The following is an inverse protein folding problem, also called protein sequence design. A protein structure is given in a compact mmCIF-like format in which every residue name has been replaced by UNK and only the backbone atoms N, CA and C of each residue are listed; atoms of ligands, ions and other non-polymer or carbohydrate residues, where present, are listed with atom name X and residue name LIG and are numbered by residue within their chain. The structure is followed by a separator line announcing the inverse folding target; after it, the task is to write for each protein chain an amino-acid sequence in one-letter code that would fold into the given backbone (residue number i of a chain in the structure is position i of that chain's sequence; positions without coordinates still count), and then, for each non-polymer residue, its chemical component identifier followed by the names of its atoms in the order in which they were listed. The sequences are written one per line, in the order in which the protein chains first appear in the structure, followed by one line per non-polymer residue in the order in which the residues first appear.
data_IF_808674736923
#
_entry.id   IF_808674736923
#
_cell.length_a   1.000
_cell.length_b   1.000
_cell.length_c   1.000
_cell.angle_alpha   90.00
_cell.angle_beta   90.00
_cell.angle_gamma   90.00
#
_symmetry.space_group_name_H-M   'P 1'
#
loop_
_entity.id
_entity.type
_entity.pdbx_description
1 polymer ?
#
# COMPACT_ATOMS: atom_id res chain seq x y z
N UNK A 1 -39.74 -15.61 -5.85
CA UNK A 1 -38.70 -14.66 -4.96
C UNK A 1 -37.96 -13.71 -5.85
N UNK A 2 -38.28 -12.89 -6.04
CA UNK A 2 -37.72 -12.21 -7.22
C UNK A 2 -36.53 -11.30 -6.29
N UNK A 3 -34.63 -11.29 -7.00
CA UNK A 3 -33.71 -11.34 -6.64
C UNK A 3 -33.50 -9.92 -6.63
N UNK A 4 -33.14 -8.99 -5.78
CA UNK A 4 -33.09 -7.35 -5.80
C UNK A 4 -31.70 -7.64 -6.39
N UNK A 5 -31.21 -6.98 -7.45
CA UNK A 5 -29.80 -6.44 -8.01
C UNK A 5 -29.70 -5.00 -7.13
N UNK A 6 -28.29 -5.37 -6.60
CA UNK A 6 -27.48 -4.41 -5.91
C UNK A 6 -27.68 -3.35 -7.37
N UNK A 7 -27.82 -2.31 -7.15
CA UNK A 7 -28.05 -1.09 -8.26
C UNK A 7 -26.66 -0.63 -8.18
N UNK A 8 -26.27 -0.66 -9.59
CA UNK A 8 -24.45 0.32 -9.63
C UNK A 8 -25.24 1.92 -8.81
N UNK A 9 -24.27 1.85 -8.34
CA UNK A 9 -24.78 3.73 -7.42
C UNK A 9 -24.82 4.95 -9.15
N UNK A 10 -25.93 5.41 -8.94
CA UNK A 10 -25.50 6.64 -10.07
C UNK A 10 -24.40 7.69 -9.60
N UNK A 11 -24.20 7.89 -10.90
CA UNK A 11 -23.31 8.86 -10.90
C UNK A 11 -23.06 10.37 -9.44
N UNK A 12 -24.71 10.30 -9.66
CA UNK A 12 -25.08 11.26 -8.39
C UNK A 12 -24.24 10.68 -7.39
N UNK A 13 -24.39 9.97 -6.72
CA UNK A 13 -24.71 9.09 -5.18
C UNK A 13 -23.39 9.26 -5.11
N UNK A 14 -22.23 8.99 -5.97
CA UNK A 14 -20.97 9.14 -5.63
C UNK A 14 -20.41 10.25 -6.03
N UNK A 15 -20.61 11.45 -6.21
CA UNK A 15 -20.41 12.73 -6.49
C UNK A 15 -20.79 13.44 -4.91
N UNK A 16 -21.91 12.61 -4.36
CA UNK A 16 -22.19 13.20 -3.31
C UNK A 16 -21.42 12.83 -2.29
N UNK A 17 -20.48 11.48 -2.28
CA UNK A 17 -19.80 10.18 -1.43
C UNK A 17 -18.22 11.45 -1.62
N UNK A 18 -18.51 11.77 -2.86
CA UNK A 18 -17.22 12.34 -2.69
C UNK A 18 -17.44 14.58 -2.16
N UNK A 19 -18.65 14.66 -2.08
CA UNK A 19 -19.18 16.01 -1.39
C UNK A 19 -19.04 15.88 0.25
N UNK A 20 -18.63 14.48 0.48
CA UNK A 20 -18.57 14.37 2.16
C UNK A 20 -17.29 15.43 2.42
N UNK A 21 -17.71 16.03 3.38
CA UNK A 21 -16.28 16.58 4.59
C UNK A 21 -16.12 15.24 4.97
N UNK A 22 -14.20 15.62 5.77
CA UNK A 22 -13.86 14.62 6.32
C UNK A 22 -12.99 15.44 7.44
N UNK A 23 -13.29 14.63 8.86
CA UNK A 23 -12.24 15.04 9.96
C UNK A 23 -11.06 14.43 9.48
N UNK A 24 -9.80 15.49 9.88
CA UNK A 24 -8.68 15.25 9.68
C UNK A 24 -8.14 14.10 10.77
N UNK A 25 -8.69 13.08 11.27
CA UNK A 25 -8.20 11.96 11.92
C UNK A 25 -6.59 11.37 11.84
N UNK A 26 -5.81 11.54 12.90
CA UNK A 26 -4.89 10.90 12.95
C UNK A 26 -5.21 8.96 12.79
N UNK A 27 -5.53 8.69 11.78
CA UNK A 27 -5.79 7.28 12.07
C UNK A 27 -4.17 6.30 12.34
N UNK A 28 -3.59 6.63 13.33
CA UNK A 28 -2.32 5.73 13.99
C UNK A 28 -2.80 4.30 13.72
N UNK A 29 -2.80 3.48 12.78
CA UNK A 29 -3.10 2.04 12.85
C UNK A 29 -1.90 1.37 13.62
N UNK A 30 -2.25 1.08 14.66
CA UNK A 30 -1.08 0.43 15.81
C UNK A 30 0.19 -0.50 15.05
N UNK A 31 1.44 -0.26 15.53
CA UNK A 31 2.39 -0.94 14.55
C UNK A 31 2.18 -2.63 14.60
N UNK A 32 2.17 -2.61 13.17
CA UNK A 32 2.15 -3.94 12.65
C UNK A 32 3.38 -5.20 13.11
N UNK A 33 2.96 -5.95 14.10
CA UNK A 33 4.59 -6.74 14.60
C UNK A 33 4.11 -7.75 13.58
N UNK A 34 5.53 -8.39 13.14
CA UNK A 34 5.78 -9.84 12.82
C UNK A 34 5.70 -11.24 13.67
N UNK A 35 5.60 -10.90 15.02
CA UNK A 35 5.40 -11.79 16.22
C UNK A 35 3.79 -11.81 16.39
N UNK A 36 2.65 -11.26 16.16
CA UNK A 36 1.79 -11.54 16.34
C UNK A 36 0.81 -12.44 14.76
N UNK A 37 1.53 -12.03 13.61
CA UNK A 37 0.94 -12.80 12.51
C UNK A 37 1.61 -14.31 12.39
N UNK A 38 3.19 -14.22 12.26
CA UNK A 38 3.69 -15.37 13.21
C UNK A 38 3.15 -16.73 14.16
N UNK A 39 2.13 -15.91 15.67
CA UNK A 39 1.19 -16.55 15.67
C UNK A 39 0.06 -17.34 14.82
N UNK A 40 -0.27 -16.32 14.29
CA UNK A 40 -2.11 -16.85 13.59
C UNK A 40 -1.15 -17.57 12.40
N UNK A 41 -0.45 -17.70 11.38
CA UNK A 41 0.05 -18.80 10.79
C UNK A 41 0.47 -20.24 11.74
N UNK A 42 0.89 -20.02 12.82
CA UNK A 42 1.12 -21.45 13.29
C UNK A 42 0.11 -21.98 13.86
N UNK A 43 -1.26 -21.37 14.42
CA UNK A 43 -2.15 -21.51 15.19
C UNK A 43 -2.85 -22.12 13.50
N UNK A 44 -2.78 -22.00 12.58
CA UNK A 44 -3.34 -22.49 11.37
C UNK A 44 -2.60 -23.68 10.90
N UNK A 45 -1.56 -24.17 11.00
CA UNK A 45 -0.78 -24.98 10.04
C UNK A 45 0.72 -25.19 11.08
N UNK A 46 0.89 -26.86 10.54
CA UNK A 46 2.68 -26.85 10.64
C UNK A 46 3.42 -25.93 9.83
N UNK A 47 3.67 -25.29 10.77
CA UNK A 47 4.62 -24.20 10.21
C UNK A 47 6.23 -25.44 9.88
N UNK A 48 6.69 -25.38 8.40
CA UNK A 48 8.18 -25.79 8.39
C UNK A 48 8.66 -24.93 8.06
N UNK A 49 9.97 -24.90 9.31
CA UNK A 49 10.85 -23.34 8.76
C UNK A 49 11.94 -23.71 7.43
N UNK A 50 11.87 -23.03 7.36
CA UNK A 50 11.33 -21.40 7.30
C UNK A 50 10.75 -20.47 6.54
N UNK A 51 10.33 -19.37 6.62
CA UNK A 51 9.18 -18.75 6.26
C UNK A 51 9.42 -17.33 6.03
N UNK A 52 8.76 -16.87 4.91
CA UNK A 52 8.76 -15.41 4.38
C UNK A 52 7.44 -14.64 3.96
N UNK A 53 7.58 -14.07 4.61
CA UNK A 53 5.98 -13.37 4.19
C UNK A 53 5.75 -11.44 4.51
N UNK A 54 5.04 -10.96 3.59
CA UNK A 54 4.44 -9.73 4.18
C UNK A 54 3.12 -8.94 4.87
N UNK A 55 3.68 -8.53 5.47
CA UNK A 55 2.22 -8.10 6.63
C UNK A 55 2.12 -6.59 6.31
N UNK A 56 0.77 -6.14 6.43
CA UNK A 56 0.26 -5.29 6.76
C UNK A 56 -0.95 -5.13 6.90
N UNK A 57 -1.33 -5.92 8.29
CA UNK A 57 -2.33 -6.06 9.26
C UNK A 57 -1.79 -6.70 10.56
N UNK A 58 -2.45 -6.49 11.81
CA UNK A 58 -2.24 -7.19 13.08
C UNK A 58 -2.99 -8.26 13.31
N UNK A 59 -4.15 -8.41 12.86
CA UNK A 59 -5.22 -9.36 13.07
C UNK A 59 -5.13 -10.58 11.66
N UNK A 60 -4.65 -10.17 10.55
CA UNK A 60 -4.84 -11.32 9.66
C UNK A 60 -3.64 -11.24 8.70
N UNK A 61 -3.07 -12.15 8.18
CA UNK A 61 -1.67 -12.67 7.08
C UNK A 61 -2.53 -11.93 5.80
N UNK A 62 -2.19 -10.79 5.65
CA UNK A 62 -2.65 -10.42 4.49
C UNK A 62 -1.85 -8.99 3.89
N UNK A 63 -1.83 -8.63 2.96
CA UNK A 63 -1.16 -7.60 2.21
C UNK A 63 -2.41 -6.61 1.45
N UNK A 64 -1.88 -5.25 1.65
CA UNK A 64 -2.95 -3.98 0.67
C UNK A 64 -2.15 -2.93 0.57
N UNK A 65 -2.55 -2.73 -0.92
CA UNK A 65 -2.18 -1.74 -1.00
C UNK A 65 -2.35 -0.63 -0.72
N UNK A 66 -1.14 0.18 -0.75
CA UNK A 66 -1.15 1.46 -0.15
C UNK A 66 -0.99 1.78 1.27
N UNK A 67 -1.07 0.19 2.10
CA UNK A 67 -0.55 0.62 3.52
C UNK A 67 0.44 0.11 3.83
N UNK A 68 1.02 0.59 5.59
CA UNK A 68 2.36 -0.13 5.93
C UNK A 68 2.72 -1.16 6.12
N UNK A 69 3.36 -1.62 5.66
CA UNK A 69 4.56 -3.01 5.50
C UNK A 69 5.28 -3.60 5.81
N UNK A 70 5.51 -4.32 6.01
CA UNK A 70 6.96 -4.88 6.81
C UNK A 70 7.49 -6.49 5.98
N UNK A 71 8.86 -6.66 5.64
CA UNK A 71 9.13 -7.92 5.34
C UNK A 71 9.15 -9.04 6.61
N UNK A 72 8.89 -9.92 6.73
CA UNK A 72 8.86 -10.74 8.11
C UNK A 72 10.07 -12.17 7.70
N UNK A 73 10.68 -12.46 8.50
CA UNK A 73 11.60 -14.13 7.72
C UNK A 73 11.22 -14.27 9.45
N UNK A 74 11.54 -15.34 9.34
CA UNK A 74 11.19 -16.36 10.29
C UNK A 74 12.19 -18.33 10.28
N UNK A 75 13.22 -18.31 10.86
CA UNK A 75 13.71 -19.48 10.94
C UNK A 75 15.21 -19.82 10.59
N UNK A 76 15.45 -18.57 9.22
CA UNK A 76 16.38 -19.07 8.81
C UNK A 76 18.07 -18.79 9.17
N UNK A 77 18.90 -19.24 8.61
CA UNK A 77 20.12 -19.34 8.98
C UNK A 77 20.80 -18.45 9.60
N UNK A 78 21.53 -17.95 10.54
CA UNK A 78 22.37 -16.43 10.91
C UNK A 78 23.54 -16.16 10.18
N UNK A 79 24.22 -17.20 9.82
CA UNK A 79 25.61 -16.99 8.75
C UNK A 79 25.01 -17.15 7.22
N UNK A 80 24.29 -17.30 6.67
CA UNK A 80 24.22 -17.35 5.41
C UNK A 80 23.20 -16.19 4.91
N UNK A 81 23.65 -15.61 3.71
CA UNK A 81 22.72 -14.70 3.30
C UNK A 81 21.55 -15.20 3.06
N UNK A 82 20.33 -14.08 2.98
CA UNK A 82 18.98 -14.75 2.73
C UNK A 82 18.70 -13.74 1.30
N UNK A 83 17.86 -14.08 0.39
CA UNK A 83 17.62 -13.49 -1.13
C UNK A 83 16.14 -13.97 -0.80
N UNK A 84 15.18 -12.89 -0.92
CA UNK A 84 13.55 -12.73 -1.31
C UNK A 84 13.34 -12.69 -2.81
N UNK A 85 12.46 -13.22 -3.40
CA UNK A 85 12.07 -13.59 -4.75
C UNK A 85 10.99 -13.23 -4.58
N UNK A 86 10.27 -12.58 -5.56
CA UNK A 86 9.22 -12.13 -5.64
C UNK A 86 8.79 -11.75 -7.74
N UNK A 87 7.54 -12.91 -7.90
CA UNK A 87 7.57 -12.72 -9.04
C UNK A 87 6.32 -12.13 -9.87
N UNK A 88 6.47 -10.81 -10.39
CA UNK A 88 5.34 -9.91 -10.74
C UNK A 88 5.22 -9.40 -12.48
N UNK A 89 4.03 -9.50 -12.84
CA UNK A 89 4.11 -8.50 -14.00
C UNK A 89 5.10 -9.43 -15.32
N UNK A 90 5.39 -10.21 -15.49
CA UNK A 90 6.43 -10.86 -16.14
C UNK A 90 8.15 -10.84 -15.39
N UNK A 91 8.22 -10.14 -14.53
CA UNK A 91 9.54 -9.93 -13.82
C UNK A 91 9.38 -10.99 -12.58
N UNK A 92 11.04 -10.96 -12.43
CA UNK A 92 11.19 -11.53 -11.17
C UNK A 92 11.81 -10.19 -10.35
N UNK A 93 11.76 -9.94 -9.15
CA UNK A 93 12.55 -9.13 -8.40
C UNK A 93 13.20 -10.07 -7.22
N UNK A 94 14.75 -9.53 -7.24
CA UNK A 94 15.33 -10.56 -6.42
C UNK A 94 16.24 -9.23 -5.34
N UNK A 95 15.54 -9.94 -4.13
CA UNK A 95 15.78 -8.13 -3.11
C UNK A 95 17.23 -9.02 -2.12
N UNK A 96 18.60 -8.56 -1.88
CA UNK A 96 19.42 -9.15 -1.07
C UNK A 96 19.35 -8.69 0.14
N UNK A 97 19.09 -9.48 1.50
CA UNK A 97 19.12 -9.00 3.10
C UNK A 97 19.81 -8.84 3.40
N UNK A 98 20.35 -7.76 4.27
CA UNK A 98 21.02 -7.16 5.16
C UNK A 98 20.96 -7.47 6.52
N UNK A 99 21.39 -8.34 7.57
CA UNK A 99 20.50 -7.96 8.85
C UNK A 99 21.80 -7.13 9.21
N UNK A 100 20.78 -6.26 10.25
CA UNK A 100 21.38 -5.15 10.60
C UNK A 100 20.78 -4.64 12.11
N UNK A 101 21.88 -4.62 13.94
CA UNK A 101 21.68 -4.18 14.53
C UNK A 101 20.24 -3.43 14.80
N UNK A 102 20.21 -2.52 14.31
CA UNK A 102 19.07 -1.33 14.20
C UNK A 102 19.16 -0.80 12.60
N UNK A 103 17.62 -0.80 12.42
CA UNK A 103 17.49 -0.31 10.95
C UNK A 103 17.79 1.02 11.01
N UNK A 104 18.37 1.71 9.70
CA UNK A 104 18.47 2.96 9.40
C UNK A 104 17.02 3.35 8.75
N UNK A 105 16.86 4.84 8.99
CA UNK A 105 15.83 5.48 8.81
C UNK A 105 16.24 5.73 7.47
N UNK A 106 15.16 5.06 6.17
CA UNK A 106 14.90 5.46 5.12
C UNK A 106 14.00 6.19 4.54
N UNK A 107 14.03 6.82 3.60
CA UNK A 107 12.84 7.59 3.18
C UNK A 107 11.83 6.34 2.77
N UNK A 108 10.39 6.41 3.09
CA UNK A 108 9.68 6.32 2.44
C UNK A 108 9.59 5.68 1.40
N UNK A 109 9.19 4.38 0.91
CA UNK A 109 9.66 3.68 -0.54
C UNK A 109 8.76 2.91 -0.64
N UNK A 110 7.95 2.71 -2.17
CA UNK A 110 6.89 2.28 -2.62
C UNK A 110 7.40 0.92 -3.22
N UNK A 111 9.07 0.71 -2.68
CA UNK A 111 9.52 -0.63 -4.03
C UNK A 111 10.06 -1.03 -3.30
N UNK A 112 9.97 -1.75 -2.47
CA UNK A 112 11.26 -2.29 -1.61
C UNK A 112 11.49 -3.48 -1.62
N UNK A 113 10.72 -4.63 -2.18
CA UNK A 113 10.71 -5.94 -2.70
C UNK A 113 10.88 -5.88 -4.30
N UNK A 114 10.98 -4.59 -5.30
CA UNK A 114 10.24 -4.85 -6.51
C UNK A 114 11.44 -3.87 -7.03
N UNK A 115 12.61 -3.29 -6.64
CA UNK A 115 13.77 -2.13 -6.83
C UNK A 115 15.06 -3.04 -7.14
N UNK A 116 14.94 -4.00 -6.39
CA UNK A 116 16.45 -5.40 -6.75
C UNK A 116 17.23 -4.52 -5.70
N UNK A 117 17.27 -3.95 -4.89
CA UNK A 117 18.44 -3.32 -3.69
C UNK A 117 17.99 -4.29 -2.62
N UNK A 118 19.39 -3.92 -1.86
CA UNK A 118 19.45 -4.75 -0.73
C UNK A 118 18.59 -3.88 0.28
N UNK A 119 17.64 -4.89 1.08
CA UNK A 119 16.84 -4.38 2.03
C UNK A 119 17.21 -5.01 3.46
N UNK A 120 17.34 -3.55 4.45
CA UNK A 120 17.85 -3.85 5.59
C UNK A 120 16.66 -4.82 6.04
N UNK A 121 17.25 -5.83 7.44
CA UNK A 121 16.24 -6.43 8.72
C UNK A 121 16.92 -6.48 9.86
N UNK A 122 16.09 -6.45 11.03
CA UNK A 122 16.69 -6.63 11.97
C UNK A 122 16.08 -7.51 12.94
N UNK A 123 17.01 -8.47 13.72
CA UNK A 123 16.78 -9.08 14.56
C UNK A 123 15.85 -8.92 15.90
N UNK A 124 14.34 -9.47 15.89
CA UNK A 124 13.23 -9.23 16.60
C UNK A 124 13.43 -9.73 18.23
N UNK A 125 13.79 -11.07 17.76
CA UNK A 125 13.72 -12.32 18.30
C UNK A 125 13.65 -13.45 18.51
N UNK A 126 13.78 -14.85 19.19
CA UNK A 126 13.07 -15.99 18.81
C UNK A 126 13.63 -16.21 17.37
N UNK A 127 14.33 -15.94 16.30
CA UNK A 127 14.75 -15.94 15.10
C UNK A 127 13.83 -15.57 14.05
N UNK A 128 12.84 -14.24 14.22
CA UNK A 128 12.55 -13.98 13.23
C UNK A 128 13.28 -12.54 13.07
N UNK A 129 13.33 -11.89 11.84
CA UNK A 129 13.71 -10.92 11.30
C UNK A 129 12.40 -10.31 10.71
N UNK A 130 12.51 -8.55 10.95
CA UNK A 130 11.84 -7.70 10.06
C UNK A 130 12.98 -6.60 10.05
N UNK A 131 11.97 -6.19 8.18
CA UNK A 131 12.39 -5.00 7.51
C UNK A 131 11.78 -3.92 8.41
N UNK A 132 12.30 -2.35 8.13
CA UNK A 132 11.88 -1.15 8.16
C UNK A 132 10.35 -1.44 7.32
N UNK A 133 9.68 -0.36 7.88
CA UNK A 133 8.12 -0.42 7.64
C UNK A 133 8.30 0.54 6.16
N UNK A 134 7.45 0.00 4.82
CA UNK A 134 7.09 0.77 3.28
C UNK A 134 5.95 0.63 3.48
N UNK A 135 5.90 1.78 2.22
CA UNK A 135 3.62 1.92 2.08
C UNK A 135 4.05 0.91 0.75
N UNK A 136 3.10 -0.57 0.49
CA UNK A 136 2.79 -1.54 -0.17
C UNK A 136 2.19 -0.73 -1.36
N UNK A 137 2.95 -0.41 -2.26
CA UNK A 137 2.44 0.31 -3.46
C UNK A 137 3.58 0.16 -4.94
N UNK A 138 4.00 -1.14 -4.97
CA UNK A 138 4.99 -1.54 -6.25
C UNK A 138 4.29 -0.81 -7.36
N UNK A 139 5.37 -0.54 -8.37
CA UNK A 139 5.45 0.35 -9.65
C UNK A 139 4.94 -0.86 -10.52
N UNK A 140 4.51 -0.56 -11.54
CA UNK A 140 3.61 -1.08 -12.82
C UNK A 140 5.02 -1.66 -13.37
N UNK A 141 5.27 -2.90 -14.09
CA UNK A 141 3.84 -3.97 -14.43
C UNK A 141 3.36 -4.86 -13.26
N UNK A 142 4.35 -5.05 -11.77
CA UNK A 142 4.06 -5.76 -10.83
C UNK A 142 2.63 -5.26 -9.95
N UNK A 143 2.22 -4.04 -9.61
CA UNK A 143 1.16 -3.72 -8.92
C UNK A 143 -0.14 -4.31 -9.72
N UNK A 144 -0.35 -4.19 -11.05
CA UNK A 144 -1.27 -4.89 -11.75
C UNK A 144 -1.35 -6.24 -11.76
N UNK A 145 -0.30 -6.68 -12.07
CA UNK A 145 -0.26 -8.18 -11.50
C UNK A 145 -0.92 -9.05 -10.37
N UNK A 146 -0.28 -8.17 -9.18
CA UNK A 146 -0.62 -8.86 -8.09
C UNK A 146 -1.99 -8.44 -7.43
N UNK A 147 -2.29 -7.11 -8.43
CA UNK A 147 -3.95 -6.55 -8.75
C UNK A 147 -4.90 -7.83 -8.78
N UNK A 148 -4.50 -8.23 -10.03
CA UNK A 148 -5.19 -9.48 -10.87
C UNK A 148 -5.02 -10.41 -10.35
N UNK A 149 -4.22 -11.20 -9.84
CA UNK A 149 -3.73 -12.37 -8.69
C UNK A 149 -4.35 -12.41 -7.93
N UNK A 150 -4.67 -11.37 -7.16
CA UNK A 150 -4.94 -10.97 -5.88
C UNK A 150 -4.53 -11.99 -4.63
N UNK A 151 -3.23 -12.23 -5.05
CA UNK A 151 -2.12 -12.25 -4.11
C UNK A 151 -0.98 -12.02 -4.63
N UNK A 152 0.09 -12.10 -3.46
CA UNK A 152 1.78 -11.64 -3.28
C UNK A 152 2.34 -12.95 -2.96
N UNK A 153 3.00 -13.71 -4.06
CA UNK A 153 3.88 -14.93 -3.76
C UNK A 153 5.24 -14.47 -3.41
N UNK A 154 6.24 -14.56 -2.32
CA UNK A 154 7.48 -14.24 -2.00
C UNK A 154 7.98 -15.82 -1.63
N UNK A 155 9.30 -15.95 -2.45
CA UNK A 155 10.10 -17.47 -2.28
C UNK A 155 11.31 -16.34 -1.01
N UNK A 156 12.12 -17.40 -0.62
CA UNK A 156 13.14 -16.90 0.34
C UNK A 156 13.70 -18.26 -0.10
N UNK A 157 15.32 -17.44 0.16
CA UNK A 157 16.10 -18.78 0.44
C UNK A 157 17.71 -18.29 0.96
N UNK A 158 18.04 -19.26 1.87
CA UNK A 158 19.36 -19.18 2.01
C UNK A 158 20.47 -20.17 2.07
N UNK A 159 21.24 -20.42 1.56
CA UNK A 159 21.95 -21.41 1.65
C UNK A 159 21.01 -22.74 0.91
N UNK A 160 21.10 -23.85 1.41
CA UNK A 160 20.25 -24.75 1.40
C UNK A 160 18.68 -24.77 1.07
N UNK A 161 18.12 -23.91 2.39
CA UNK A 161 16.87 -23.80 2.98
C UNK A 161 16.36 -23.32 1.62
N UNK A 162 14.64 -23.24 1.63
CA UNK A 162 14.10 -22.23 0.56
C UNK A 162 12.31 -22.84 1.10
N UNK A 163 11.88 -21.67 0.89
CA UNK A 163 10.62 -21.61 1.22
C UNK A 163 10.00 -20.55 0.59
N UNK A 164 8.73 -20.92 -0.20
CA UNK A 164 7.62 -19.90 -0.57
C UNK A 164 6.41 -19.91 -0.25
N UNK A 165 5.85 -18.72 0.11
CA UNK A 165 4.35 -18.09 1.11
C UNK A 165 3.23 -17.54 0.17
N UNK A 166 2.65 -17.53 -0.04
CA UNK A 166 1.25 -17.00 -1.01
C UNK A 166 0.62 -15.47 0.49
N UNK A 167 0.74 -14.66 0.27
CA UNK A 167 -0.12 -13.64 1.44
C UNK A 167 -1.18 -13.28 0.05
N UNK A 168 -2.36 -13.22 0.39
CA UNK A 168 -3.46 -12.82 -0.11
C UNK A 168 -3.04 -11.36 -0.32
N UNK A 169 -4.17 -10.58 -0.83
CA UNK A 169 -4.34 -8.82 -1.53
C UNK A 169 -5.66 -8.96 -0.27
N UNK A 170 -5.77 -7.91 0.17
CA UNK A 170 -7.32 -7.64 0.37
C UNK A 170 -7.21 -6.50 0.43
N UNK A 171 -8.70 -5.92 -0.36
CA UNK A 171 -9.21 -4.67 -0.60
C UNK A 171 -9.64 -3.46 0.01
N UNK A 172 -8.95 -2.75 -0.02
CA UNK A 172 -9.40 -1.38 1.03
C UNK A 172 -9.40 -0.33 -0.48
N UNK A 173 -10.56 0.81 -0.37
CA UNK A 173 -10.99 1.62 -0.83
C UNK A 173 -9.62 2.60 -0.95
N UNK A 174 -9.21 3.58 -1.69
CA UNK A 174 -7.87 4.27 -1.29
C UNK A 174 -7.41 4.35 -2.64
N UNK A 175 -6.70 5.78 -2.74
CA UNK A 175 -5.66 6.50 -2.98
C UNK A 175 -4.48 6.96 -2.49
N UNK A 176 -3.24 6.53 -3.31
CA UNK A 176 -1.93 6.93 -2.92
C UNK A 176 -1.31 8.06 -4.00
N UNK A 177 -0.25 8.77 -3.55
CA UNK A 177 0.66 9.09 -4.63
C UNK A 177 1.55 8.53 -4.97
N UNK A 178 2.13 7.98 -6.52
CA UNK A 178 2.96 7.16 -6.70
C UNK A 178 4.19 8.10 -6.28
N UNK A 179 5.69 6.73 -6.39
CA UNK A 179 6.73 7.70 -6.03
C UNK A 179 7.26 8.14 -7.45
N UNK A 180 7.89 9.32 -6.35
CA UNK A 180 8.57 10.96 -7.72
C UNK A 180 7.53 11.29 -8.15
N UNK A 181 6.52 11.55 -7.25
CA UNK A 181 5.09 12.10 -7.19
C UNK A 181 5.46 13.79 -7.64
N UNK A 182 6.63 14.17 -6.97
CA UNK A 182 7.01 15.52 -7.56
C UNK A 182 7.27 15.49 -8.94
N UNK A 183 7.57 14.51 -9.85
CA UNK A 183 7.86 14.89 -11.14
C UNK A 183 6.88 14.26 -12.15
N UNK A 184 6.34 12.99 -11.51
CA UNK A 184 5.38 12.15 -12.08
C UNK A 184 3.73 12.58 -12.22
N UNK A 185 3.44 13.44 -11.04
CA UNK A 185 2.07 14.09 -11.27
C UNK A 185 1.00 12.87 -11.14
N UNK A 186 1.24 11.89 -10.17
CA UNK A 186 0.55 10.61 -10.81
C UNK A 186 -0.21 10.01 -9.05
N UNK A 187 -1.32 9.48 -8.91
CA UNK A 187 -1.95 8.80 -7.95
C UNK A 187 -2.21 7.69 -8.60
N UNK A 188 -2.45 6.47 -7.83
CA UNK A 188 -2.74 5.38 -7.59
C UNK A 188 -4.08 5.43 -7.29
N UNK A 189 -5.26 4.67 -7.68
CA UNK A 189 -6.66 5.00 -6.74
C UNK A 189 -7.03 3.10 -7.25
N UNK A 190 -7.33 2.49 -6.11
CA UNK A 190 -7.64 1.07 -5.64
C UNK A 190 -8.75 0.51 -5.03
N UNK A 191 -8.89 -0.37 -5.05
CA UNK A 191 -9.68 -1.35 -4.14
C UNK A 191 -11.26 -0.72 -4.74
N UNK A 192 -11.60 0.18 -5.85
CA UNK A 192 -12.80 0.26 -6.05
C UNK A 192 -13.21 -0.88 -6.77
N UNK A 193 -14.38 -0.70 -6.89
CA UNK A 193 -15.45 -1.84 -8.23
C UNK A 193 -15.58 -2.19 -9.30
N UNK A 194 -15.05 -3.17 -10.48
CA UNK A 194 -14.62 -3.34 -11.68
C UNK A 194 -15.85 -1.92 -12.70
N UNK A 195 -15.06 -1.23 -13.52
CA UNK A 195 -16.37 -0.45 -14.45
C UNK A 195 -16.81 0.72 -13.18
N UNK A 196 -16.56 0.87 -11.97
CA UNK A 196 -16.81 1.96 -11.13
C UNK A 196 -15.81 3.40 -11.43
N UNK A 197 -17.03 4.22 -11.67
CA UNK A 197 -16.24 5.62 -12.12
C UNK A 197 -15.94 6.40 -10.77
N UNK A 198 -15.12 6.39 -10.53
CA UNK A 198 -14.33 7.41 -8.99
C UNK A 198 -14.03 8.76 -9.04
N UNK A 199 -14.63 9.49 -8.82
CA UNK A 199 -14.03 11.04 -9.03
C UNK A 199 -13.11 11.09 -8.09
N UNK A 200 -12.47 12.48 -8.67
CA UNK A 200 -10.76 12.76 -7.86
C UNK A 200 -11.82 14.39 -6.63
N UNK A 201 -11.14 14.57 -5.90
CA UNK A 201 -12.05 16.03 -5.64
C UNK A 201 -10.64 16.64 -5.18
N UNK A 202 -10.98 17.89 -5.51
CA UNK A 202 -9.88 18.73 -4.62
C UNK A 202 -10.42 19.48 -3.53
N UNK A 203 -9.82 19.13 -2.21
CA UNK A 203 -10.07 19.85 -1.12
C UNK A 203 -9.39 20.90 -0.37
N UNK A 204 -10.52 21.70 -0.21
CA UNK A 204 -9.50 22.83 1.10
C UNK A 204 -9.76 22.47 2.17
N UNK A 205 -8.39 22.08 2.73
CA UNK A 205 -7.94 21.92 4.16
C UNK A 205 -7.98 22.98 5.39
N UNK A 206 -9.05 22.94 6.55
CA UNK A 206 -8.65 23.90 7.47
C UNK A 206 -8.82 23.20 8.50
N UNK A 207 -8.43 23.72 10.20
CA UNK A 207 -7.85 23.09 11.10
C UNK A 207 -8.71 21.52 11.50
N UNK A 208 -10.21 21.81 11.05
CA UNK A 208 -10.63 20.40 11.69
C UNK A 208 -11.42 19.66 10.65
N UNK A 209 -11.52 20.19 9.40
CA UNK A 209 -12.10 19.91 8.01
C UNK A 209 -11.62 19.86 6.76
N UNK A 210 -11.71 18.73 5.64
CA UNK A 210 -11.42 19.42 4.39
C UNK A 210 -12.79 19.39 4.15
N UNK A 211 -13.22 20.22 2.90
CA UNK A 211 -14.00 20.63 2.24
C UNK A 211 -14.00 20.37 0.97
N UNK A 212 -14.45 19.73 0.19
CA UNK A 212 -14.86 19.99 -1.19
C UNK A 212 -14.95 20.98 -1.68
N UNK A 213 -13.50 21.72 -2.67
CA UNK A 213 -13.99 23.05 -3.49
C UNK A 213 -14.65 22.77 -5.31
N UNK A 214 -13.74 21.50 -5.66
CA UNK A 214 -14.24 21.04 -6.96
C UNK A 214 -14.10 19.62 -7.12
N UNK A 215 -14.54 19.11 -8.17
CA UNK A 215 -14.29 17.82 -9.20
C UNK A 215 -13.06 18.19 -10.41
N UNK A 216 -11.40 17.27 -9.40
CA UNK A 216 -10.59 17.43 -10.64
C UNK A 216 -10.37 16.42 -11.71
N UNK A 217 -10.95 15.24 -11.47
CA UNK A 217 -11.21 14.12 -12.19
C UNK A 217 -12.08 12.92 -12.19
N UNK A 218 -11.82 11.81 -12.70
CA UNK A 218 -12.55 10.66 -12.52
C UNK A 218 -11.85 9.68 -13.13
N UNK A 219 -11.45 8.44 -12.71
CA UNK A 219 -10.73 7.40 -13.33
C UNK A 219 -11.83 6.26 -13.40
N UNK A 220 -11.66 5.41 -14.09
CA UNK A 220 -12.85 4.35 -14.55
C UNK A 220 -12.19 3.32 -13.89
N UNK A 221 -12.43 2.50 -12.94
CA UNK A 221 -11.98 1.06 -12.70
C UNK A 221 -11.64 -0.16 -13.30
N UNK A 222 -10.16 -0.30 -13.95
CA UNK A 222 -10.39 -1.29 -14.52
C UNK A 222 -10.47 -2.63 -14.20
N UNK A 223 -10.10 -4.19 -14.63
CA UNK A 223 -10.42 -5.40 -14.09
C UNK A 223 -9.07 -5.79 -13.23
N UNK A 224 -8.23 -4.65 -13.00
CA UNK A 224 -7.09 -4.93 -11.84
C UNK A 224 -7.43 -4.05 -10.90
N UNK A 225 -8.70 -3.67 -10.74
CA UNK A 225 -9.29 -2.82 -9.48
C UNK A 225 -7.58 -1.81 -8.97
N UNK A 226 -7.11 -1.42 -9.95
CA UNK A 226 -6.10 -0.37 -9.70
C UNK A 226 -6.39 0.61 -11.08
N UNK A 227 -5.95 1.78 -11.15
CA UNK A 227 -6.24 3.14 -11.74
C UNK A 227 -5.13 3.61 -11.44
N UNK A 228 -4.50 4.66 -12.50
CA UNK A 228 -3.64 5.46 -12.42
C UNK A 228 -3.83 6.59 -12.76
N UNK A 229 -4.44 8.21 -11.98
CA UNK A 229 -4.59 9.46 -12.44
C UNK A 229 -3.42 10.09 -12.57
N UNK A 230 -3.58 11.40 -13.53
CA UNK A 230 -2.69 11.97 -13.64
C UNK A 230 -3.10 13.32 -13.32
N UNK A 231 -2.26 13.90 -12.28
CA UNK A 231 -3.00 15.30 -11.83
C UNK A 231 -2.57 16.54 -12.88
N UNK A 232 -3.76 17.64 -12.74
CA UNK A 232 -3.60 18.66 -14.04
C UNK A 232 -2.91 19.36 -13.53
N UNK A 233 -1.95 20.57 -13.94
CA UNK A 233 -0.60 20.92 -13.63
C UNK A 233 -1.10 22.10 -12.54
N UNK A 234 -2.10 22.71 -13.15
CA UNK A 234 -2.80 23.74 -11.78
C UNK A 234 -3.40 23.78 -10.46
N UNK A 235 -3.77 21.80 -10.95
CA UNK A 235 -4.02 21.48 -9.41
C UNK A 235 -2.36 20.88 -8.70
N UNK A 236 -1.75 20.43 -9.23
CA UNK A 236 -0.69 20.12 -8.82
C UNK A 236 0.33 21.31 -8.26
N UNK A 237 0.19 22.19 -8.54
CA UNK A 237 1.44 23.50 -7.70
C UNK A 237 0.26 24.28 -6.82
N UNK A 238 -1.25 23.40 -6.87
CA UNK A 238 -2.05 23.84 -5.28
C UNK A 238 -1.54 23.34 -4.09
N UNK A 239 -1.88 21.47 -4.44
CA UNK A 239 -1.26 20.93 -3.53
C UNK A 239 -0.13 20.17 -3.33
N UNK A 240 1.43 20.85 -4.01
CA UNK A 240 2.80 20.78 -3.54
C UNK A 240 3.28 21.47 -3.07
N UNK A 241 2.43 22.73 -2.83
CA UNK A 241 3.07 23.91 -1.92
C UNK A 241 2.51 23.69 -0.42
N UNK A 242 3.59 23.76 0.39
CA UNK A 242 3.53 24.27 1.97
C UNK A 242 2.59 24.97 1.99
N UNK A 243 1.49 25.60 2.56
CA UNK A 243 1.00 26.83 2.52
C UNK A 243 1.65 27.93 3.79
N UNK A 244 1.51 29.03 3.30
CA UNK A 244 2.19 30.08 4.60
C UNK A 244 1.33 29.40 5.84
N UNK A 245 1.56 30.35 7.05
CA UNK A 245 1.22 29.77 8.06
C UNK A 245 -0.03 30.40 8.00
N UNK A 246 -0.68 30.30 8.72
CA UNK A 246 -2.42 30.94 8.85
C UNK A 246 -3.19 30.70 7.54
N UNK A 247 -2.96 30.08 6.38
CA UNK A 247 -3.56 29.69 5.06
C UNK A 247 -3.83 28.25 5.39
N UNK A 248 -5.57 28.24 4.32
CA UNK A 248 -5.84 26.70 4.21
C UNK A 248 -4.82 26.26 3.26
N UNK A 249 -4.70 24.62 3.27
CA UNK A 249 -3.37 23.59 2.78
C UNK A 249 -4.59 23.37 1.64
N UNK A 250 -3.99 22.86 0.76
CA UNK A 250 -4.98 21.99 -0.34
C UNK A 250 -4.23 20.44 -0.66
N UNK A 251 -5.42 19.75 -0.42
CA UNK A 251 -5.11 18.17 -0.86
C UNK A 251 -6.49 17.65 -1.82
N UNK A 252 -5.78 16.05 -2.37
CA UNK A 252 -6.50 15.45 -3.29
C UNK A 252 -7.07 14.55 -2.49
N UNK A 253 -8.43 13.91 -2.62
CA UNK A 253 -9.46 12.99 -2.00
C UNK A 253 -10.30 12.03 -3.12
N UNK A 254 -10.41 11.15 -2.68
CA UNK A 254 -11.35 9.84 -3.70
C UNK A 254 -12.91 9.86 -2.20
N UNK A 255 -13.86 9.11 -3.07
CA UNK A 255 -14.99 8.80 -2.22
C UNK A 255 -14.51 7.72 -0.85
N UNK A 256 -15.17 8.43 0.38
CA UNK A 256 -14.80 6.81 1.29
C UNK A 256 -13.07 7.20 2.09
N UNK A 257 -12.47 7.93 1.59
CA UNK A 257 -11.30 8.11 1.87
C UNK A 257 -11.14 9.31 1.84
N UNK A 258 -10.59 9.48 3.75
CA UNK A 258 -10.83 10.59 5.19
C UNK A 258 -9.79 10.88 5.46
N UNK A 259 -8.76 10.61 4.22
CA UNK A 259 -7.42 11.27 4.06
C UNK A 259 -6.94 12.42 2.66
N UNK A 260 -5.78 12.82 3.12
CA UNK A 260 -5.14 13.49 2.13
C UNK A 260 -4.57 13.32 1.26
N UNK A 261 -4.25 12.90 0.08
CA UNK A 261 -3.67 12.27 -1.01
C UNK A 261 -2.54 13.15 -1.33
N UNK A 262 -1.54 13.18 -0.49
CA UNK A 262 -0.08 14.03 -1.22
C UNK A 262 0.93 13.27 -0.50
N UNK A 263 1.97 14.26 -1.48
CA UNK A 263 3.30 13.33 -0.48
C UNK A 263 3.57 14.05 0.72
N UNK A 264 4.10 13.26 1.68
CA UNK A 264 4.51 13.97 2.92
C UNK A 264 5.90 14.97 2.79
N UNK A 265 5.34 16.31 3.27
CA UNK A 265 6.48 17.23 3.21
C UNK A 265 7.71 16.97 3.64
#
# INVERSE_FOLDING_TARGET
MASTRAGTPSSSARDLLLAQQFEMAMYSIGPVDCHDELSLIKQGHRVDRPLAWVSSSSDEVVVRLGQQTFLCLYGFPKNKPITVTVKAGGRTYTTPVKRVATLTAEESSQNELFNDRELEVQDIGDGLLQSGGWTFLPSDPARKAIALSGRLTLAASSGDVKTTYEVPLRWNQGAEPLDGWEHSRRMAVYGYPVGARVPIGLYRVGLERAVLERKVGEVVMPRSRVAVFSIPQDVFRVVSVEPPAGKDSYCLSVPEVRACVTWPV
#
